data_IF_471286024356
#
_entry.id   IF_471286024356
#
_cell.length_a   1.000
_cell.length_b   1.000
_cell.length_c   1.000
_cell.angle_alpha   90.00
_cell.angle_beta   90.00
_cell.angle_gamma   90.00
#
_symmetry.space_group_name_H-M   'P 1'
#
loop_
_entity.id
_entity.type
_entity.pdbx_description
1 polymer ?
#
# COMPACT_ATOMS: atom_id res chain seq x y z
N UNK A 1 -16.65 13.42 9.23
CA UNK A 1 -16.79 13.28 8.08
C UNK A 1 -14.96 12.88 7.65
N UNK A 2 -13.91 13.40 8.45
CA UNK A 2 -12.66 13.22 7.84
C UNK A 2 -12.27 11.89 8.39
N UNK A 3 -12.44 11.22 9.70
CA UNK A 3 -12.09 10.00 9.93
C UNK A 3 -11.78 8.63 8.84
N UNK A 4 -13.47 8.98 8.33
CA UNK A 4 -14.08 7.79 7.31
C UNK A 4 -12.90 7.96 6.28
N UNK A 5 -12.89 9.00 5.11
CA UNK A 5 -12.02 9.30 4.24
C UNK A 5 -10.56 8.97 4.34
N UNK A 6 -10.09 9.44 5.75
CA UNK A 6 -8.65 9.00 5.95
C UNK A 6 -8.15 7.27 6.05
N UNK A 7 -9.35 6.33 6.81
CA UNK A 7 -9.54 5.23 6.55
C UNK A 7 -9.28 4.54 5.18
N UNK A 8 -10.36 5.08 4.15
CA UNK A 8 -10.65 4.72 3.19
C UNK A 8 -9.13 4.68 2.60
N UNK A 9 -9.08 6.06 2.24
CA UNK A 9 -7.44 6.13 1.94
C UNK A 9 -6.19 5.10 2.39
N UNK A 10 -6.06 4.72 3.52
CA UNK A 10 -5.20 3.88 4.30
C UNK A 10 -5.10 2.95 3.77
N UNK A 11 -6.83 2.26 3.46
CA UNK A 11 -7.01 0.80 2.93
C UNK A 11 -6.58 0.73 1.01
N UNK A 12 -6.92 1.71 0.63
CA UNK A 12 -6.18 1.74 -0.74
C UNK A 12 -4.99 1.92 -1.10
N UNK A 13 -4.50 2.78 0.02
CA UNK A 13 -2.80 2.93 0.03
C UNK A 13 -1.64 1.55 0.46
N UNK A 14 -2.44 0.66 0.98
CA UNK A 14 -2.29 -0.97 1.39
C UNK A 14 -2.52 -1.85 -0.04
N UNK A 15 -3.70 -1.32 -0.57
CA UNK A 15 -3.88 -2.26 -1.74
C UNK A 15 -2.91 -1.47 -2.97
N UNK A 16 -2.72 -0.21 -3.27
CA UNK A 16 -1.86 -0.24 -4.13
C UNK A 16 -0.40 -0.67 -3.94
N UNK A 17 0.16 -0.40 -2.44
CA UNK A 17 1.34 -1.45 -2.37
C UNK A 17 1.31 -2.86 -2.48
N UNK A 18 0.65 -3.55 -2.05
CA UNK A 18 0.16 -5.17 -2.38
C UNK A 18 0.15 -5.23 -4.22
N UNK A 19 -0.25 -4.55 -4.95
CA UNK A 19 -0.33 -4.42 -6.07
C UNK A 19 1.01 -4.32 -6.81
N UNK A 20 1.39 -3.52 -6.56
CA UNK A 20 3.17 -2.77 -6.63
C UNK A 20 4.34 -4.39 -6.52
N UNK A 21 3.81 -4.37 -5.30
CA UNK A 21 4.84 -6.10 -5.06
C UNK A 21 4.41 -7.23 -6.05
N UNK A 22 2.92 -7.39 -6.65
CA UNK A 22 2.50 -8.18 -7.47
C UNK A 22 3.19 -7.94 -8.81
N UNK A 23 3.21 -7.05 -9.44
CA UNK A 23 3.86 -6.35 -10.23
C UNK A 23 5.26 -6.80 -10.03
N UNK A 24 6.35 -6.45 -9.13
CA UNK A 24 7.30 -6.91 -8.99
C UNK A 24 7.78 -8.24 -9.15
N UNK A 25 6.70 -9.14 -8.50
CA UNK A 25 6.93 -10.75 -8.36
C UNK A 25 7.10 -11.41 -10.07
N UNK A 26 5.73 -10.58 -10.87
CA UNK A 26 5.57 -10.80 -12.00
C UNK A 26 7.01 -10.29 -12.77
N UNK A 27 7.40 -9.59 -12.46
CA UNK A 27 8.64 -9.02 -13.56
C UNK A 27 9.78 -10.14 -13.14
N UNK A 28 10.02 -10.58 -11.90
CA UNK A 28 10.94 -11.37 -11.32
C UNK A 28 10.28 -13.23 -12.13
N UNK A 29 9.33 -13.07 -12.54
CA UNK A 29 9.17 -14.45 -12.83
C UNK A 29 8.97 -14.60 -14.30
N UNK A 30 9.81 -13.08 -14.88
CA UNK A 30 9.77 -13.06 -16.88
C UNK A 30 7.83 -12.63 -17.14
N UNK A 31 7.43 -12.42 -16.59
CA UNK A 31 5.83 -12.12 -16.83
C UNK A 31 5.69 -10.69 -17.18
N UNK A 32 6.12 -10.09 -18.30
CA UNK A 32 6.68 -8.42 -18.08
C UNK A 32 5.41 -7.55 -18.87
N UNK A 33 4.02 -8.40 -19.49
CA UNK A 33 3.18 -8.39 -20.06
C UNK A 33 2.33 -7.95 -18.50
N UNK A 34 1.99 -9.11 -18.03
CA UNK A 34 1.27 -9.12 -16.69
C UNK A 34 1.52 -7.98 -15.80
N UNK A 35 2.84 -7.64 -15.36
CA UNK A 35 3.01 -6.76 -14.71
C UNK A 35 2.85 -5.36 -15.37
N UNK A 36 2.88 -5.26 -16.56
CA UNK A 36 2.11 -4.10 -16.94
C UNK A 36 0.78 -3.67 -17.16
N UNK A 37 0.18 -4.72 -17.41
CA UNK A 37 -1.39 -4.81 -17.38
C UNK A 37 -1.80 -4.41 -15.60
N UNK A 38 -0.92 -5.03 -14.60
CA UNK A 38 -1.31 -4.66 -13.42
C UNK A 38 -0.80 -3.39 -12.63
N UNK A 39 0.61 -2.67 -13.24
CA UNK A 39 0.41 -1.07 -13.03
C UNK A 39 -0.31 -0.20 -13.83
N UNK A 40 -0.46 -0.83 -14.99
CA UNK A 40 -1.66 -0.11 -15.54
C UNK A 40 -2.67 0.14 -15.01
N UNK A 41 -3.26 -1.01 -14.01
CA UNK A 41 -4.37 -0.73 -13.43
C UNK A 41 -4.14 -0.30 -12.50
N UNK A 42 -3.45 -0.23 -11.67
CA UNK A 42 -2.94 0.56 -10.21
C UNK A 42 -3.15 1.87 -11.03
N UNK A 43 -2.39 2.38 -11.84
CA UNK A 43 -2.32 3.93 -12.24
C UNK A 43 -4.03 4.34 -12.09
N UNK A 44 -4.68 3.35 -12.99
CA UNK A 44 -6.05 4.12 -12.92
C UNK A 44 -7.08 4.11 -11.63
N UNK A 45 -6.59 2.78 -10.45
CA UNK A 45 -7.28 3.53 -9.28
C UNK A 45 -6.79 4.32 -8.72
N UNK A 46 -5.14 4.38 -8.98
CA UNK A 46 -4.97 5.77 -8.10
C UNK A 46 -5.44 7.01 -8.79
N UNK A 47 -5.54 7.31 -9.65
CA UNK A 47 -6.66 7.90 -10.60
C UNK A 47 -7.68 8.49 -9.76
N UNK A 48 -8.71 7.34 -9.52
CA UNK A 48 -9.95 7.11 -9.34
C UNK A 48 -10.46 7.62 -7.75
N UNK A 49 -9.62 6.96 -6.95
CA UNK A 49 -9.10 7.31 -5.71
C UNK A 49 -8.79 8.44 -5.25
N UNK A 50 -7.35 9.69 -5.78
CA UNK A 50 -7.61 10.71 -5.61
C UNK A 50 -8.39 11.39 -6.27
N UNK A 51 -9.56 11.27 -7.01
CA UNK A 51 -10.52 12.17 -7.26
C UNK A 51 -11.75 12.37 -6.07
N UNK A 52 -11.94 10.90 -5.11
CA UNK A 52 -12.50 10.48 -4.01
C UNK A 52 -12.09 11.38 -3.02
N UNK A 53 -10.87 11.15 -2.46
CA UNK A 53 -10.64 11.44 -0.97
C UNK A 53 -9.68 12.43 -1.01
N UNK A 54 -9.42 13.18 -2.38
CA UNK A 54 -8.26 14.39 -2.64
C UNK A 54 -6.84 13.63 -3.10
N UNK A 55 -6.01 14.46 -3.29
CA UNK A 55 -4.67 14.22 -3.83
C UNK A 55 -3.70 14.02 -2.69
N UNK A 56 -3.96 15.30 -1.51
CA UNK A 56 -3.25 15.21 -0.10
C UNK A 56 -3.62 14.37 0.52
N UNK A 57 -4.86 14.29 0.74
CA UNK A 57 -5.18 12.36 1.65
C UNK A 57 -4.63 10.94 0.91
N UNK A 58 -4.41 10.96 -0.07
CA UNK A 58 -3.97 9.84 -0.89
C UNK A 58 -2.39 9.56 -0.91
N UNK A 59 -2.18 10.73 -1.02
CA UNK A 59 -0.05 11.45 -0.52
C UNK A 59 -0.05 10.75 1.02
N UNK A 60 -0.46 11.77 2.21
CA UNK A 60 -0.57 11.36 3.27
C UNK A 60 -0.69 9.58 3.55
N UNK A 61 -1.43 8.95 3.62
CA UNK A 61 -1.91 7.64 3.08
C UNK A 61 -0.67 6.71 2.23
N UNK A 62 -0.11 7.23 1.35
CA UNK A 62 1.07 6.57 0.96
C UNK A 62 2.14 6.71 2.24
N UNK A 63 2.44 7.74 2.09
CA UNK A 63 3.26 7.84 3.21
C UNK A 63 3.34 7.47 4.72
N UNK A 64 2.18 7.04 5.20
CA UNK A 64 1.66 6.20 6.19
C UNK A 64 2.26 4.77 5.78
N UNK A 65 1.66 4.20 4.65
CA UNK A 65 1.84 2.50 4.38
C UNK A 65 3.70 2.76 4.43
N UNK A 66 3.95 3.60 3.65
CA UNK A 66 5.72 3.23 3.62
C UNK A 66 6.53 3.44 5.13
N UNK A 67 6.12 3.95 6.00
CA UNK A 67 6.34 3.97 7.69
C UNK A 67 6.02 3.16 8.05
N UNK A 68 4.91 2.12 7.90
CA UNK A 68 4.55 1.08 8.52
C UNK A 68 4.86 -0.36 8.30
N UNK A 69 5.81 -0.20 6.74
CA UNK A 69 5.97 -1.30 6.21
C UNK A 69 7.82 -1.52 6.56
N UNK A 70 8.14 -0.18 7.44
CA UNK A 70 9.30 0.01 7.72
C UNK A 70 10.03 -0.12 9.22
N UNK A 71 8.57 0.01 9.98
CA UNK A 71 8.68 0.04 11.39
C UNK A 71 7.66 -1.28 12.13
N UNK A 72 8.14 -2.17 11.16
CA UNK A 72 7.46 -4.08 11.18
C UNK A 72 8.85 -4.71 11.96
N UNK A 73 9.63 -3.56 12.55
CA UNK A 73 11.24 -4.60 13.72
C UNK A 73 10.84 -4.51 14.89
N UNK A 74 9.73 -4.26 15.84
CA UNK A 74 9.24 -4.73 16.94
C UNK A 74 8.27 -5.55 17.30
N UNK A 75 8.22 -6.74 16.51
CA UNK A 75 7.20 -7.75 17.41
C UNK A 75 8.46 -8.96 18.11
N UNK A 76 9.69 -8.55 18.69
CA UNK A 76 10.79 -9.61 18.88
C UNK A 76 11.02 -9.69 20.40
N UNK A 77 10.08 -8.64 21.25
CA UNK A 77 9.71 -8.76 22.50
C UNK A 77 9.37 -9.83 23.02
N UNK A 78 9.14 -11.13 23.32
CA UNK A 78 8.68 -12.01 24.11
C UNK A 78 9.27 -12.73 24.73
N UNK A 79 10.33 -12.01 25.20
CA UNK A 79 11.13 -12.82 26.18
C UNK A 79 10.58 -11.85 28.16
N UNK A 80 9.66 -12.72 28.32
CA UNK A 80 8.67 -12.36 29.51
C UNK A 80 8.43 -13.22 29.75
N UNK A 81 8.75 -14.69 29.89
CA UNK A 81 7.86 -16.03 30.66
C UNK A 81 9.06 -15.48 31.94
N UNK A 82 8.99 -15.20 32.79
CA UNK A 82 8.96 -15.86 34.03
C UNK A 82 9.32 -17.13 35.02
N UNK A 83 10.28 -17.55 34.91
CA UNK A 83 10.65 -18.53 36.15
C UNK A 83 11.11 -17.87 37.07
#
# INVERSE_FOLDING_TARGET
>A
MGKDQTYHARVAALSITHGAALAKLLRAHGREDHADNVEAALNEFIGIISVEVGQPVLTQAMNWVSNEAWDCEDIGSLDGVRH
#
